data_IF_826269390058
#
_entry.id   IF_826269390058
#
_cell.length_a   1.000
_cell.length_b   1.000
_cell.length_c   1.000
_cell.angle_alpha   90.00
_cell.angle_beta   90.00
_cell.angle_gamma   90.00
#
_symmetry.space_group_name_H-M   'P 1'
#
loop_
_entity.id
_entity.type
_entity.pdbx_description
1 polymer ?
#
# COMPACT_ATOMS: atom_id res chain seq x y z
N UNK A 1 -15.61 -10.38 18.16
CA UNK A 1 -16.21 -8.99 18.13
C UNK A 1 -15.86 -8.58 16.49
N UNK A 2 -16.66 -8.06 15.29
CA UNK A 2 -15.95 -7.37 14.17
C UNK A 2 -15.95 -6.05 14.29
N UNK A 3 -15.34 -4.84 14.74
CA UNK A 3 -15.38 -3.55 14.60
C UNK A 3 -15.20 -2.64 13.65
N UNK A 4 -15.50 -1.93 12.37
CA UNK A 4 -14.79 -1.21 11.68
C UNK A 4 -14.69 0.50 12.09
N UNK A 5 -13.53 1.06 12.05
CA UNK A 5 -13.47 2.47 11.70
C UNK A 5 -13.11 2.54 10.94
N UNK A 6 -13.26 4.22 10.51
CA UNK A 6 -12.86 5.10 9.40
C UNK A 6 -12.59 6.71 10.05
N UNK A 7 -11.50 7.12 9.65
CA UNK A 7 -11.40 8.38 9.65
C UNK A 7 -12.27 9.40 9.36
N UNK A 8 -12.03 9.32 7.71
CA UNK A 8 -13.20 10.28 7.31
C UNK A 8 -13.93 9.62 6.69
N UNK A 9 -14.96 10.42 6.57
CA UNK A 9 -16.24 9.91 5.34
C UNK A 9 -16.60 10.61 4.29
N UNK A 10 -16.36 10.11 3.30
CA UNK A 10 -16.90 10.45 2.00
C UNK A 10 -18.32 10.34 1.55
N UNK A 11 -18.94 11.74 1.64
CA UNK A 11 -20.69 11.32 1.55
C UNK A 11 -21.24 12.77 0.07
N UNK A 12 -19.80 13.00 -0.09
CA UNK A 12 -19.80 13.93 -1.11
C UNK A 12 -18.79 13.98 -2.02
N UNK A 13 -18.56 13.88 -3.21
CA UNK A 13 -17.69 13.56 -4.14
C UNK A 13 -16.75 14.88 -4.47
N UNK A 14 -17.00 16.22 -3.93
CA UNK A 14 -16.10 17.57 -3.73
C UNK A 14 -15.65 17.78 -1.72
N UNK A 15 -15.98 16.90 -0.79
CA UNK A 15 -15.40 17.15 0.48
C UNK A 15 -15.13 15.74 0.95
N UNK A 16 -13.87 15.88 1.01
CA UNK A 16 -12.87 14.09 1.27
C UNK A 16 -13.40 13.87 2.94
N UNK A 17 -12.87 15.23 3.13
CA UNK A 17 -12.21 15.35 5.07
C UNK A 17 -10.86 15.47 4.90
N UNK A 18 -9.72 15.24 3.68
CA UNK A 18 -8.04 15.16 3.39
C UNK A 18 -8.40 15.77 2.56
N UNK A 19 -7.15 16.29 2.00
CA UNK A 19 -6.63 16.76 0.27
C UNK A 19 -6.56 15.67 -0.86
N UNK A 20 -7.04 15.64 -1.17
CA UNK A 20 -6.99 14.64 -2.63
C UNK A 20 -5.69 14.63 -3.57
N UNK A 21 -4.64 16.25 -3.11
CA UNK A 21 -3.52 15.79 -3.95
C UNK A 21 -2.67 14.86 -3.08
N UNK A 22 -3.25 15.10 -1.50
CA UNK A 22 -2.14 14.57 -0.05
C UNK A 22 -2.31 12.68 -0.72
N UNK A 23 -3.67 12.12 -0.92
CA UNK A 23 -3.94 11.13 -1.25
C UNK A 23 -3.67 10.37 -2.59
N UNK A 24 -3.31 11.19 -4.03
CA UNK A 24 -2.58 11.05 -4.52
C UNK A 24 -1.14 10.85 -4.40
N UNK A 25 -0.50 11.89 -3.84
CA UNK A 25 1.10 11.50 -3.26
C UNK A 25 1.57 10.37 -2.88
N UNK A 26 0.39 10.15 -1.75
CA UNK A 26 1.12 9.17 -0.77
C UNK A 26 0.58 7.81 -1.45
N UNK A 27 -0.28 7.74 -2.34
CA UNK A 27 -0.25 6.31 -3.19
C UNK A 27 1.17 6.00 -4.36
N UNK A 28 1.89 7.75 -4.77
CA UNK A 28 2.88 7.60 -5.22
C UNK A 28 4.34 7.47 -4.39
N UNK A 29 3.91 7.04 -3.20
CA UNK A 29 5.46 6.97 -2.17
C UNK A 29 5.88 8.39 -1.67
N UNK A 30 5.48 9.26 -1.12
CA UNK A 30 5.20 10.54 -0.38
C UNK A 30 5.30 9.89 0.94
N UNK A 31 6.04 9.67 1.60
CA UNK A 31 6.42 9.35 3.26
C UNK A 31 5.84 10.13 4.44
N UNK A 32 6.25 11.69 3.86
CA UNK A 32 5.57 13.06 4.48
C UNK A 32 4.20 12.75 5.10
N UNK A 33 3.66 12.42 3.61
CA UNK A 33 2.48 12.51 3.78
C UNK A 33 1.77 11.01 4.60
N UNK A 34 2.42 9.43 4.31
CA UNK A 34 2.24 8.86 4.55
C UNK A 34 2.25 8.56 6.04
N UNK A 35 3.30 9.57 6.49
CA UNK A 35 3.63 9.96 7.88
C UNK A 35 2.32 10.75 8.72
N UNK A 36 1.86 11.57 7.80
CA UNK A 36 0.48 12.52 8.37
C UNK A 36 -0.67 11.37 8.58
N UNK A 37 -1.14 10.44 7.23
CA UNK A 37 -2.32 9.61 7.28
C UNK A 37 -1.78 9.05 8.53
N UNK A 38 -0.82 8.54 8.70
CA UNK A 38 -0.71 7.10 9.82
C UNK A 38 -0.57 7.67 11.19
N UNK A 39 -0.47 8.91 11.25
CA UNK A 39 -0.45 9.36 13.03
C UNK A 39 -1.91 9.90 13.26
N UNK A 40 -2.43 10.62 12.62
CA UNK A 40 -3.98 11.53 12.32
C UNK A 40 -4.48 9.85 12.54
N UNK A 41 -4.58 9.07 11.49
CA UNK A 41 -5.41 7.72 11.44
C UNK A 41 -4.95 7.24 13.24
N UNK A 42 -4.32 6.93 13.74
CA UNK A 42 -3.84 6.36 15.58
C UNK A 42 -4.15 6.99 16.24
N UNK A 43 -4.40 8.71 15.77
CA UNK A 43 -5.10 9.81 16.86
C UNK A 43 -6.46 9.65 16.83
N UNK A 44 -7.48 9.40 15.79
CA UNK A 44 -8.62 8.96 16.11
C UNK A 44 -8.71 7.94 16.36
N UNK A 45 -8.40 6.65 15.92
CA UNK A 45 -8.60 5.48 16.76
C UNK A 45 -8.34 5.73 18.32
N UNK A 46 -7.34 5.62 18.80
CA UNK A 46 -6.76 6.46 20.15
C UNK A 46 -8.10 6.86 20.75
N UNK A 47 -8.65 8.15 20.42
CA UNK A 47 -9.27 8.81 20.96
C UNK A 47 -10.59 8.39 20.65
N UNK A 48 -11.33 7.62 19.77
CA UNK A 48 -13.11 7.17 19.67
C UNK A 48 -12.31 5.86 20.46
N UNK A 49 -11.65 5.06 20.36
CA UNK A 49 -11.92 3.61 21.36
C UNK A 49 -11.40 3.29 22.24
N UNK A 50 -9.97 3.63 21.75
CA UNK A 50 -8.87 3.02 23.22
C UNK A 50 -8.71 4.05 24.57
N UNK A 51 -9.27 5.03 24.53
CA UNK A 51 -9.63 6.05 25.50
C UNK A 51 -10.62 5.73 26.26
N UNK A 52 -11.82 4.96 25.60
CA UNK A 52 -13.14 5.00 25.92
C UNK A 52 -13.02 3.49 27.10
N UNK A 53 -12.61 2.51 26.07
CA UNK A 53 -12.13 0.87 26.12
C UNK A 53 -11.19 0.15 25.76
N UNK A 54 -9.74 0.61 26.85
CA UNK A 54 -8.25 0.30 26.13
C UNK A 54 -8.44 -1.01 25.75
N UNK A 55 -7.49 -1.42 24.90
CA UNK A 55 -7.42 -3.22 24.29
C UNK A 55 -6.25 -3.52 25.89
N UNK A 56 -6.85 -4.21 26.72
CA UNK A 56 -5.84 -4.94 27.33
C UNK A 56 -5.15 -6.44 26.63
N UNK A 57 -5.57 -6.90 25.77
CA UNK A 57 -5.07 -7.73 24.96
C UNK A 57 -4.08 -7.26 24.04
N UNK A 58 -2.95 -8.53 23.85
CA UNK A 58 -1.73 -7.73 22.81
C UNK A 58 -2.29 -7.84 21.57
N UNK A 59 -2.28 -6.29 20.98
CA UNK A 59 -2.30 -5.87 19.98
C UNK A 59 -1.63 -6.90 18.73
N UNK A 60 -2.20 -7.52 17.56
CA UNK A 60 -1.59 -7.51 16.72
C UNK A 60 -1.93 -6.30 15.48
N UNK A 61 -0.70 -5.78 15.01
CA UNK A 61 -1.12 -4.65 13.45
C UNK A 61 -0.55 -5.43 11.98
N UNK A 62 -1.62 -5.49 11.65
CA UNK A 62 -1.45 -6.15 10.27
C UNK A 62 -1.51 -5.34 9.46
N UNK A 63 -0.69 -5.24 8.03
CA UNK A 63 -0.74 -4.48 6.74
C UNK A 63 -1.72 -4.99 5.61
N UNK A 64 -2.08 -4.77 5.05
CA UNK A 64 -2.96 -4.82 3.86
C UNK A 64 -1.88 -6.02 2.86
N UNK A 65 -2.00 -6.87 2.28
CA UNK A 65 -1.12 -8.17 1.51
C UNK A 65 -0.60 -7.75 1.06
N UNK A 66 0.79 -8.42 0.68
CA UNK A 66 1.63 -7.85 -0.53
C UNK A 66 2.84 -9.23 -0.27
N UNK A 67 3.32 -9.74 -1.54
CA UNK A 67 4.52 -10.07 -2.07
C UNK A 67 5.84 -9.92 -1.29
N UNK A 68 6.48 -9.49 -2.37
CA UNK A 68 7.51 -8.39 -1.96
C UNK A 68 7.53 -7.10 -1.79
N UNK A 69 7.40 -6.20 -3.11
CA UNK A 69 7.15 -4.81 -2.82
C UNK A 69 6.30 -4.75 -2.06
N UNK A 70 6.15 -3.34 -0.91
CA UNK A 70 5.05 -3.26 -0.37
C UNK A 70 4.17 -2.42 -0.56
N UNK A 71 2.93 -2.21 -0.23
CA UNK A 71 1.91 -0.90 -0.60
C UNK A 71 2.14 0.47 0.39
N UNK A 72 1.59 1.38 -0.69
CA UNK A 72 1.69 2.72 0.41
C UNK A 72 0.77 2.30 1.67
N UNK A 73 0.00 1.69 1.79
CA UNK A 73 -0.52 1.57 3.04
C UNK A 73 0.68 1.14 4.23
N UNK A 74 1.26 0.62 3.39
CA UNK A 74 2.60 0.10 4.46
C UNK A 74 3.30 1.06 5.56
N UNK A 75 3.66 2.17 4.71
CA UNK A 75 4.12 2.83 5.36
C UNK A 75 3.56 3.49 5.89
N UNK A 76 1.95 4.15 5.47
CA UNK A 76 0.88 4.57 6.53
C UNK A 76 1.00 4.09 7.77
N UNK A 77 1.15 2.59 7.74
CA UNK A 77 1.02 1.59 9.04
C UNK A 77 1.98 1.70 9.84
N UNK A 78 3.49 2.28 8.97
CA UNK A 78 4.44 1.98 10.16
C UNK A 78 4.24 3.32 11.02
N UNK A 79 3.56 4.47 10.27
CA UNK A 79 3.28 5.58 11.37
C UNK A 79 2.55 5.32 12.40
N UNK A 80 1.42 5.25 11.95
CA UNK A 80 0.52 4.54 12.97
C UNK A 80 0.68 3.55 14.19
N UNK A 81 2.09 2.97 13.48
CA UNK A 81 2.61 1.81 14.68
C UNK A 81 3.31 2.65 15.77
N UNK A 82 4.48 3.27 15.25
CA UNK A 82 5.15 4.33 15.89
C UNK A 82 3.96 5.19 17.00
N UNK A 83 2.94 6.24 16.33
CA UNK A 83 2.01 7.10 17.32
C UNK A 83 1.46 6.06 18.10
N UNK A 84 0.69 4.41 18.05
CA UNK A 84 -0.13 3.79 18.95
C UNK A 84 0.83 3.45 20.04
N UNK A 85 1.92 2.67 19.95
CA UNK A 85 3.06 2.45 20.36
C UNK A 85 3.14 3.58 21.58
N UNK A 86 3.82 4.60 21.50
CA UNK A 86 3.86 5.90 22.36
C UNK A 86 2.56 6.35 23.19
N UNK A 87 1.35 6.09 22.70
CA UNK A 87 0.31 6.08 23.33
C UNK A 87 0.51 4.75 24.37
N UNK A 88 -0.08 4.03 23.71
CA UNK A 88 0.37 2.74 24.63
C UNK A 88 1.87 2.63 25.53
N UNK A 89 3.02 2.50 25.77
CA UNK A 89 3.98 3.10 26.61
C UNK A 89 3.53 4.07 27.59
N UNK A 90 3.22 4.72 27.26
CA UNK A 90 2.65 6.35 28.14
C UNK A 90 1.61 5.87 28.99
N UNK A 91 0.78 4.84 28.34
CA UNK A 91 -0.40 4.64 29.68
C UNK A 91 -0.16 2.89 30.11
N UNK A 92 0.98 2.60 30.20
CA UNK A 92 1.25 1.25 30.69
C UNK A 92 0.82 -0.41 29.89
N UNK A 93 0.00 0.19 28.76
CA UNK A 93 -0.35 -1.43 28.28
C UNK A 93 0.74 -1.69 27.03
N UNK A 94 0.50 -3.22 26.72
CA UNK A 94 1.29 -3.73 25.65
C UNK A 94 1.51 -2.95 24.29
N UNK A 95 2.96 -2.74 23.95
CA UNK A 95 3.01 -2.05 22.71
C UNK A 95 2.64 -3.26 21.36
N UNK A 96 2.35 -2.69 20.59
CA UNK A 96 2.06 -3.91 19.27
C UNK A 96 2.60 -4.64 18.89
N UNK A 97 2.42 -5.93 18.32
CA UNK A 97 3.19 -7.15 17.68
C UNK A 97 2.92 -6.50 16.15
N UNK A 98 3.64 -6.62 15.05
CA UNK A 98 3.59 -6.51 13.79
C UNK A 98 3.81 -7.96 13.26
N UNK A 99 2.79 -8.30 12.06
CA UNK A 99 2.74 -9.34 11.26
C UNK A 99 2.35 -8.97 9.73
N UNK A 100 2.17 -9.58 8.43
CA UNK A 100 1.48 -9.42 7.73
C UNK A 100 1.01 -10.95 7.06
N UNK A 101 -0.11 -10.56 5.82
CA UNK A 101 -0.67 -11.63 5.37
C UNK A 101 0.46 -12.10 3.98
N UNK A 102 0.80 -12.93 4.22
CA UNK A 102 1.86 -13.19 2.66
C UNK A 102 0.71 -13.66 1.47
N UNK A 103 0.97 -12.76 0.31
CA UNK A 103 0.64 -13.83 -0.75
C UNK A 103 1.18 -13.77 -1.95
N UNK A 104 1.13 -15.06 -2.51
CA UNK A 104 1.58 -15.66 -3.20
C UNK A 104 1.94 -15.52 -4.69
N UNK A 105 0.75 -14.87 -5.20
CA UNK A 105 0.68 -14.78 -6.48
C UNK A 105 0.07 -13.19 -6.74
N UNK A 106 1.29 -12.43 -8.02
CA UNK A 106 0.65 -11.57 -8.64
C UNK A 106 0.25 -11.07 -9.78
N UNK A 107 -0.75 -10.70 -10.28
CA UNK A 107 -1.57 -10.46 -11.50
C UNK A 107 -0.87 -9.27 -12.03
N UNK A 108 -0.91 -9.31 -13.38
CA UNK A 108 -1.16 -8.60 -14.25
C UNK A 108 -1.87 -7.51 -14.22
N UNK A 109 -3.40 -8.30 -14.38
CA UNK A 109 -4.89 -7.19 -14.79
C UNK A 109 -4.76 -6.34 -14.04
N UNK A 110 -4.84 -5.24 -14.48
CA UNK A 110 -5.48 -3.84 -13.61
C UNK A 110 -6.86 -3.96 -13.28
N UNK A 111 -7.01 -3.97 -11.74
CA UNK A 111 -8.10 -3.97 -11.20
C UNK A 111 -9.14 -3.29 -12.15
N UNK A 112 -9.05 -2.40 -12.32
CA UNK A 112 -9.88 -1.59 -13.14
C UNK A 112 -10.53 -2.20 -14.04
N UNK A 113 -10.33 -2.68 -15.01
CA UNK A 113 -10.72 -3.70 -16.34
C UNK A 113 -11.61 -4.46 -16.23
N UNK A 114 -11.64 -5.37 -15.36
CA UNK A 114 -11.94 -6.63 -14.97
C UNK A 114 -13.72 -6.22 -14.15
N UNK A 115 -14.57 -7.12 -15.35
CA UNK A 115 -15.82 -6.93 -14.30
C UNK A 115 -16.09 -7.77 -13.21
N UNK A 116 -16.86 -7.77 -13.02
CA UNK A 116 -17.51 -8.18 -11.47
C UNK A 116 -17.75 -9.91 -11.26
N UNK A 117 -17.54 -10.49 -12.19
CA UNK A 117 -17.15 -12.35 -12.34
C UNK A 117 -16.08 -12.32 -12.31
N UNK A 118 -15.30 -12.02 -13.49
CA UNK A 118 -13.64 -12.07 -13.46
C UNK A 118 -13.09 -11.62 -12.40
N UNK A 119 -13.22 -10.23 -12.05
CA UNK A 119 -12.65 -9.74 -10.26
C UNK A 119 -12.66 -11.31 -9.20
N UNK A 120 -14.17 -12.04 -9.10
CA UNK A 120 -14.38 -12.86 -7.79
C UNK A 120 -13.40 -13.93 -8.54
N UNK A 121 -13.38 -14.92 -9.65
CA UNK A 121 -12.73 -15.45 -9.67
C UNK A 121 -10.93 -15.13 -9.78
N UNK A 122 -10.25 -14.21 -10.39
CA UNK A 122 -9.27 -13.89 -9.66
C UNK A 122 -8.57 -14.15 -8.49
N UNK A 123 -9.51 -13.18 -7.81
CA UNK A 123 -9.57 -13.45 -5.89
C UNK A 123 -9.75 -14.53 -5.59
N UNK A 124 -10.64 -15.81 -5.76
CA UNK A 124 -10.38 -16.90 -5.37
C UNK A 124 -9.13 -17.69 -5.93
N UNK A 125 -8.22 -17.31 -6.78
CA UNK A 125 -6.86 -17.99 -6.79
C UNK A 125 -5.77 -17.61 -6.13
N UNK A 126 -5.99 -16.31 -5.27
CA UNK A 126 -4.82 -15.57 -4.82
C UNK A 126 -5.15 -16.48 -3.20
N UNK A 127 -3.80 -17.09 -2.77
CA UNK A 127 -3.37 -17.86 -1.53
C UNK A 127 -2.69 -16.90 -0.95
N UNK A 128 -3.66 -16.54 0.17
CA UNK A 128 -2.92 -15.70 1.42
C UNK A 128 -2.51 -16.81 2.77
N UNK A 129 -1.31 -16.19 2.82
CA UNK A 129 -0.94 -17.41 4.13
C UNK A 129 -0.77 -16.29 5.18
N UNK A 130 -1.38 -17.04 6.59
CA UNK A 130 -0.80 -15.62 7.92
C UNK A 130 -0.50 -17.34 8.82
N UNK A 131 0.08 -16.20 10.03
CA UNK A 131 0.25 -17.07 11.00
C UNK A 131 -0.51 -16.99 12.24
N UNK A 132 -1.52 -18.17 11.99
CA UNK A 132 -2.33 -18.13 13.11
C UNK A 132 -1.89 -18.41 14.47
N UNK A 133 -1.00 -19.20 14.74
CA UNK A 133 -0.38 -19.65 16.19
C UNK A 133 -0.07 -18.01 16.68
N UNK A 134 1.06 -17.27 15.87
CA UNK A 134 1.60 -16.14 16.23
C UNK A 134 0.00 -15.23 16.82
N UNK A 135 -1.34 -15.55 16.04
CA UNK A 135 -2.42 -14.74 16.06
C UNK A 135 -3.30 -15.43 17.45
N UNK A 136 -3.21 -16.16 17.77
CA UNK A 136 -3.60 -16.77 18.90
C UNK A 136 -4.19 -15.50 19.83
N UNK A 137 -5.13 -15.42 20.32
CA UNK A 137 -5.62 -14.02 21.55
C UNK A 137 -5.33 -13.05 21.68
N UNK A 138 -4.55 -12.58 20.25
CA UNK A 138 -4.49 -11.40 20.05
C UNK A 138 -5.75 -10.29 19.76
N UNK A 139 -6.25 -9.00 19.92
CA UNK A 139 -6.91 -8.25 18.87
C UNK A 139 -6.19 -7.22 17.37
N UNK A 140 -6.91 -7.87 16.43
CA UNK A 140 -6.33 -7.77 15.65
C UNK A 140 -6.59 -6.68 14.61
N UNK A 141 -5.71 -5.76 14.74
CA UNK A 141 -5.87 -4.26 13.42
C UNK A 141 -5.36 -4.59 12.11
N UNK A 142 -6.34 -4.65 11.19
CA UNK A 142 -5.95 -4.73 9.66
C UNK A 142 -6.37 -3.12 9.51
N UNK A 143 -4.82 -2.76 8.44
CA UNK A 143 -5.18 -0.93 8.12
C UNK A 143 -5.53 -1.62 6.96
N UNK A 144 -5.80 -0.03 5.83
CA UNK A 144 -6.14 -0.39 4.85
C UNK A 144 -6.02 1.54 4.26
N UNK A 145 -6.01 2.29 3.66
CA UNK A 145 -6.26 3.35 3.13
C UNK A 145 -7.61 3.78 3.11
N UNK A 146 -8.18 2.99 2.23
CA UNK A 146 -9.64 3.73 1.73
C UNK A 146 -10.80 2.36 1.91
N UNK A 147 -11.92 2.94 2.25
CA UNK A 147 -13.03 1.63 2.20
C UNK A 147 -13.93 2.28 0.65
N UNK A 148 -13.87 1.61 -0.35
CA UNK A 148 -14.89 1.90 -1.54
C UNK A 148 -16.01 0.59 -1.02
N UNK A 149 -15.20 -0.30 -1.94
CA UNK A 149 -16.66 -1.14 -2.15
C UNK A 149 -17.02 -2.20 -0.66
N UNK A 150 -15.56 -2.30 -0.03
CA UNK A 150 -15.63 -3.05 1.13
C UNK A 150 -14.65 -4.91 0.50
N UNK A 151 -14.50 -4.59 -0.75
CA UNK A 151 -13.95 -6.05 -1.39
C UNK A 151 -12.51 -6.05 -0.76
N UNK A 152 -11.59 -5.06 -0.25
CA UNK A 152 -10.68 -5.89 0.67
C UNK A 152 -11.25 -6.30 2.27
N UNK A 153 -11.80 -6.02 2.29
CA UNK A 153 -12.35 -6.27 3.51
C UNK A 153 -13.31 -7.73 3.42
N UNK A 154 -13.89 -7.63 3.06
CA UNK A 154 -14.65 -8.90 2.62
C UNK A 154 -13.68 -10.49 1.95
N UNK A 155 -12.59 -10.02 2.02
CA UNK A 155 -11.59 -10.59 1.46
C UNK A 155 -10.45 -11.19 2.54
N UNK A 156 -10.34 -9.93 3.49
CA UNK A 156 -9.60 -10.75 4.53
C UNK A 156 -10.58 -11.04 5.62
N UNK A 157 -12.03 -11.16 5.66
CA UNK A 157 -12.77 -11.94 6.42
C UNK A 157 -13.21 -13.58 5.54
N UNK A 158 -13.03 -13.67 4.62
CA UNK A 158 -12.58 -14.75 3.72
C UNK A 158 -11.48 -15.25 4.35
N UNK A 159 -10.10 -14.72 4.62
CA UNK A 159 -9.04 -15.37 5.28
C UNK A 159 -9.20 -15.74 6.92
N UNK A 160 -9.80 -14.84 6.74
CA UNK A 160 -10.40 -15.23 8.84
C UNK A 160 -11.02 -15.94 9.23
N UNK A 161 -12.11 -16.44 8.28
CA UNK A 161 -13.03 -17.63 8.32
C UNK A 161 -12.16 -18.69 7.77
N UNK A 162 -11.60 -18.66 6.97
CA UNK A 162 -10.89 -20.45 6.07
C UNK A 162 -9.91 -20.32 7.36
N UNK A 163 -9.21 -19.84 7.89
CA UNK A 163 -8.28 -19.68 8.88
C UNK A 163 -9.15 -20.26 9.86
N UNK A 164 -9.61 -19.97 10.74
CA UNK A 164 -10.73 -20.39 11.66
C UNK A 164 -10.30 -19.63 12.62
N UNK A 165 -9.62 -18.27 12.72
CA UNK A 165 -9.44 -16.90 13.77
C UNK A 165 -10.44 -16.87 14.51
N UNK A 166 -10.17 -16.61 16.07
CA UNK A 166 -11.45 -16.41 17.33
C UNK A 166 -11.46 -14.73 17.47
N UNK A 167 -10.26 -14.08 16.63
CA UNK A 167 -9.99 -12.93 17.44
C UNK A 167 -11.00 -12.46 17.52
N UNK A 168 -10.88 -10.78 18.36
CA UNK A 168 -11.50 -9.53 18.28
C UNK A 168 -10.69 -8.92 17.09
N UNK A 169 -11.57 -7.93 16.25
CA UNK A 169 -11.41 -7.90 14.83
C UNK A 169 -11.57 -6.12 14.53
N UNK A 170 -10.86 -5.73 14.37
CA UNK A 170 -11.01 -3.98 13.78
C UNK A 170 -10.65 -3.95 12.51
N UNK A 171 -11.04 -3.69 11.78
CA UNK A 171 -10.99 -3.02 10.38
C UNK A 171 -10.97 -1.54 10.38
N UNK A 172 -9.46 -1.20 10.07
CA UNK A 172 -9.02 0.57 10.35
C UNK A 172 -8.54 0.85 8.74
N UNK A 173 -9.14 1.76 8.40
CA UNK A 173 -9.20 2.71 7.20
C UNK A 173 -9.09 4.32 7.53
N UNK A 174 -8.15 4.88 6.66
CA UNK A 174 -7.86 6.32 6.64
C UNK A 174 -9.01 7.18 6.00
N UNK A 175 -10.31 6.56 5.29
CA UNK A 175 -11.45 7.27 4.72
C UNK A 175 -12.25 5.44 4.21
N UNK A 176 -13.72 6.40 4.27
CA UNK A 176 -14.85 5.56 3.57
C UNK A 176 -15.96 6.04 2.85
N UNK A 177 -15.94 5.23 1.78
CA UNK A 177 -17.44 6.08 0.77
C UNK A 177 -18.37 5.31 1.45
N UNK A 178 -18.94 6.49 1.95
CA UNK A 178 -20.24 6.08 2.81
C UNK A 178 -21.49 6.52 2.03
N UNK A 179 -21.45 7.35 1.24
CA UNK A 179 -22.58 7.74 0.07
C UNK A 179 -22.49 6.56 -1.02
N UNK A 180 -23.21 5.68 -0.83
CA UNK A 180 -23.59 4.37 -2.13
C UNK A 180 -23.92 5.19 -3.62
N UNK A 181 -24.34 5.91 -3.12
CA UNK A 181 -24.94 7.06 -4.48
C UNK A 181 -23.47 7.33 -5.95
N UNK A 182 -22.66 7.33 -5.07
CA UNK A 182 -21.51 8.06 -5.56
C UNK A 182 -20.53 6.67 -6.15
N UNK A 183 -19.83 7.02 -7.01
CA UNK A 183 -19.64 5.95 -8.32
C UNK A 183 -18.34 5.17 -7.75
N UNK A 184 -17.76 4.02 -7.34
CA UNK A 184 -16.74 3.48 -6.73
C UNK A 184 -15.24 4.30 -7.60
N UNK A 185 -15.74 4.56 -8.81
CA UNK A 185 -14.29 5.09 -9.79
C UNK A 185 -13.85 6.67 -9.17
N UNK A 186 -14.44 6.89 -8.00
CA UNK A 186 -13.90 8.12 -7.05
C UNK A 186 -12.37 7.54 -6.53
N UNK A 187 -12.19 6.15 -6.12
CA UNK A 187 -10.88 6.15 -5.94
C UNK A 187 -10.04 6.23 -7.17
N UNK A 188 -10.27 5.91 -8.23
CA UNK A 188 -9.20 6.55 -9.20
C UNK A 188 -9.01 7.48 -9.40
N UNK A 189 -10.24 8.97 -9.18
CA UNK A 189 -9.61 10.33 -8.77
C UNK A 189 -8.90 10.60 -8.17
N UNK A 190 -9.10 9.98 -6.82
CA UNK A 190 -8.46 10.64 -5.62
C UNK A 190 -6.77 9.64 -6.24
N UNK A 191 -6.58 8.02 -6.60
CA UNK A 191 -5.55 7.66 -6.80
C UNK A 191 -4.43 9.10 -7.84
N UNK A 192 -5.10 9.14 -8.76
CA UNK A 192 -4.12 9.82 -9.83
C UNK A 192 -4.78 11.90 -9.88
N UNK A 193 -5.25 12.15 -8.99
CA UNK A 193 -5.75 13.68 -8.47
C UNK A 193 -4.50 14.74 -8.78
N UNK A 194 -3.19 14.37 -8.64
CA UNK A 194 -2.07 15.26 -8.53
C UNK A 194 -0.99 14.59 -9.52
N UNK A 195 -0.65 13.13 -9.35
CA UNK A 195 0.46 12.28 -10.32
C UNK A 195 -0.76 11.84 -11.61
N UNK A 196 -0.43 12.94 -12.62
CA UNK A 196 -0.92 12.40 -13.95
C UNK A 196 -0.21 11.66 -15.20
N UNK A 197 1.15 11.60 -15.26
CA UNK A 197 2.41 11.62 -16.07
C UNK A 197 3.48 10.77 -15.40
N UNK A 198 4.12 9.77 -15.75
CA UNK A 198 5.19 9.72 -15.11
C UNK A 198 6.28 10.59 -14.58
N UNK A 199 5.89 11.72 -15.40
CA UNK A 199 7.31 13.17 -15.17
C UNK A 199 6.48 13.41 -13.26
N UNK A 200 5.39 13.51 -13.61
CA UNK A 200 4.87 13.89 -11.97
C UNK A 200 5.39 13.26 -10.76
N UNK A 201 6.21 12.28 -11.31
CA UNK A 201 7.11 11.81 -10.16
C UNK A 201 8.38 12.16 -9.76
N UNK A 202 8.71 12.59 -10.78
CA UNK A 202 10.27 13.69 -10.62
C UNK A 202 10.10 14.30 -8.47
N UNK A 203 9.23 15.13 -8.60
CA UNK A 203 8.94 16.22 -6.99
C UNK A 203 9.03 15.03 -5.96
N UNK A 204 8.38 13.67 -5.83
CA UNK A 204 8.03 12.86 -5.51
C UNK A 204 9.60 12.04 -4.74
N UNK A 205 9.92 11.72 -5.97
CA UNK A 205 11.68 11.24 -5.88
C UNK A 205 12.22 11.73 -5.34
N UNK A 206 12.59 13.38 -5.71
CA UNK A 206 13.63 14.16 -5.06
C UNK A 206 13.19 14.60 -3.90
N UNK A 207 11.77 14.25 -3.25
CA UNK A 207 11.66 15.31 -1.72
C UNK A 207 12.82 14.64 -0.73
N UNK A 208 13.66 13.66 -0.65
CA UNK A 208 14.21 13.13 0.46
C UNK A 208 13.48 12.34 1.71
N UNK A 209 12.20 12.04 0.93
CA UNK A 209 11.26 11.29 2.12
C UNK A 209 10.39 10.61 0.74
N UNK A 210 11.03 10.20 -0.05
CA UNK A 210 10.21 8.89 -1.21
C UNK A 210 10.38 7.32 -0.20
N UNK A 211 9.34 6.38 -0.63
CA UNK A 211 9.75 5.10 -0.05
C UNK A 211 8.45 4.84 -1.66
N UNK A 212 8.91 3.41 -2.00
CA UNK A 212 8.74 2.79 -2.86
C UNK A 212 8.25 1.91 -2.71
N UNK A 213 6.77 1.31 -3.51
CA UNK A 213 5.88 0.48 -3.66
C UNK A 213 5.24 0.16 -5.03
N UNK A 214 4.33 -1.12 -4.87
CA UNK A 214 4.28 -1.82 -6.24
C UNK A 214 3.69 -0.92 -6.42
N UNK A 215 2.67 -0.27 -6.43
CA UNK A 215 1.79 1.06 -7.56
C UNK A 215 2.71 1.72 -8.22
N UNK A 216 3.87 2.20 -8.06
CA UNK A 216 4.70 3.10 -8.51
C UNK A 216 5.52 2.61 -9.49
N UNK A 217 5.78 0.83 -9.28
CA UNK A 217 7.18 -0.15 -9.82
C UNK A 217 6.21 -0.25 -11.04
N UNK A 218 4.72 -0.49 -11.04
CA UNK A 218 3.66 -1.21 -11.64
C UNK A 218 3.37 0.08 -12.81
N UNK A 219 2.98 1.02 -12.58
CA UNK A 219 3.02 2.90 -13.12
C UNK A 219 3.88 3.18 -13.96
N UNK A 220 5.56 2.62 -13.43
CA UNK A 220 6.41 3.36 -14.15
C UNK A 220 7.07 2.32 -15.32
N UNK A 221 6.86 1.30 -14.84
CA UNK A 221 6.82 -0.34 -16.17
C UNK A 221 5.67 -1.03 -17.07
N UNK A 222 4.51 -0.04 -16.76
CA UNK A 222 3.76 -0.36 -17.65
C UNK A 222 3.60 1.06 -18.62
N UNK A 223 4.40 2.29 -18.53
CA UNK A 223 4.36 3.44 -19.10
C UNK A 223 4.66 3.35 -20.61
N UNK A 224 4.38 3.98 -20.99
CA UNK A 224 5.05 3.95 -22.87
C UNK A 224 6.32 4.41 -22.86
N UNK A 225 7.00 3.52 -23.59
CA UNK A 225 8.45 2.99 -23.84
C UNK A 225 8.81 4.52 -23.90
N UNK A 226 8.75 5.80 -24.80
CA UNK A 226 8.97 7.01 -24.99
C UNK A 226 9.42 7.65 -23.75
N UNK A 227 8.29 8.01 -22.99
CA UNK A 227 8.29 8.57 -22.07
C UNK A 227 9.14 8.08 -20.88
N UNK A 228 8.72 6.46 -20.84
CA UNK A 228 9.58 5.78 -19.61
C UNK A 228 11.36 6.04 -19.93
N UNK A 229 12.02 5.92 -21.12
CA UNK A 229 13.44 5.81 -21.19
C UNK A 229 13.92 7.09 -21.41
N UNK A 230 13.00 8.47 -21.24
CA UNK A 230 13.19 9.85 -20.86
C UNK A 230 13.03 9.68 -19.55
N UNK A 231 12.63 9.43 -18.91
CA UNK A 231 12.31 9.63 -17.36
C UNK A 231 13.41 9.02 -16.45
N UNK A 232 13.50 7.33 -17.07
CA UNK A 232 14.72 6.42 -16.52
C UNK A 232 16.06 7.24 -16.69
N UNK A 233 16.37 7.98 -17.80
CA UNK A 233 17.48 8.15 -18.03
C UNK A 233 18.03 9.73 -17.67
N UNK A 234 16.60 10.66 -17.07
CA UNK A 234 16.82 11.67 -15.86
C UNK A 234 16.97 11.45 -14.41
N UNK A 235 16.61 9.80 -14.07
CA UNK A 235 16.75 9.42 -12.42
C UNK A 235 18.43 9.26 -12.22
N UNK A 236 18.71 9.08 -10.97
CA UNK A 236 20.39 8.78 -10.33
C UNK A 236 20.24 7.40 -10.56
N UNK A 237 21.31 6.84 -10.10
CA UNK A 237 21.80 5.06 -10.47
C UNK A 237 20.70 4.53 -9.45
N UNK A 238 20.60 5.51 -7.91
CA UNK A 238 20.69 5.08 -6.70
C UNK A 238 18.55 4.03 -6.92
N UNK A 239 17.78 5.35 -7.39
CA UNK A 239 16.37 5.00 -7.88
C UNK A 239 16.20 4.10 -8.94
N UNK A 240 17.27 4.19 -10.11
CA UNK A 240 17.08 2.84 -10.97
C UNK A 240 17.29 1.39 -10.38
N UNK A 241 18.69 1.38 -9.73
CA UNK A 241 19.24 -0.13 -9.19
C UNK A 241 17.50 -0.26 -8.57
N UNK A 242 17.14 0.71 -7.43
CA UNK A 242 15.47 0.18 -6.40
C UNK A 242 14.87 -0.07 -6.95
N UNK A 243 14.26 0.50 -8.19
CA UNK A 243 13.26 0.04 -9.13
C UNK A 243 13.50 -1.55 -9.70
N UNK A 244 14.91 -1.50 -10.14
CA UNK A 244 15.20 -2.91 -10.79
C UNK A 244 14.45 -4.04 -9.62
N UNK A 245 15.43 -3.50 -8.66
CA UNK A 245 15.51 -4.46 -7.55
C UNK A 245 14.04 -5.21 -7.47
N UNK A 246 13.70 -3.87 -6.96
CA UNK A 246 11.55 -4.28 -6.59
C UNK A 246 11.07 -5.35 -7.69
N UNK A 247 11.07 -4.97 -9.29
CA UNK A 247 10.94 -5.49 -9.91
C UNK A 247 10.94 -6.86 -9.84
N UNK A 248 12.25 -7.19 -9.98
CA UNK A 248 12.75 -8.53 -10.18
C UNK A 248 12.54 -9.46 -8.75
N UNK A 249 12.52 -8.57 -7.30
CA UNK A 249 11.78 -9.05 -6.08
C UNK A 249 10.61 -9.60 -6.30
N UNK A 250 9.41 -8.91 -7.04
CA UNK A 250 8.53 -9.03 -7.18
C UNK A 250 8.02 -10.00 -8.48
N UNK A 251 9.41 -10.43 -9.11
CA UNK A 251 8.52 -11.18 -10.52
C UNK A 251 8.20 -10.84 -11.99
N UNK A 252 8.68 -9.38 -11.62
CA UNK A 252 7.43 -8.65 -12.98
C UNK A 252 9.05 -8.93 -14.20
N UNK A 253 10.07 -9.57 -14.01
CA UNK A 253 10.90 -9.41 -15.01
C UNK A 253 10.57 -11.42 -15.81
N UNK A 254 9.24 -12.10 -15.47
CA UNK A 254 8.55 -13.17 -16.26
C UNK A 254 7.20 -12.27 -16.86
N UNK A 255 6.99 -11.25 -16.35
CA UNK A 255 5.67 -10.19 -17.12
C UNK A 255 6.06 -9.78 -18.44
N UNK A 256 5.37 -10.45 -19.86
CA UNK A 256 5.71 -9.42 -21.12
C UNK A 256 5.11 -8.17 -21.24
N UNK A 257 4.29 -7.44 -20.08
CA UNK A 257 3.89 -6.24 -20.63
C UNK A 257 5.63 -5.43 -19.87
N UNK A 258 6.01 -5.58 -19.38
CA UNK A 258 6.76 -5.14 -18.56
C UNK A 258 8.25 -5.53 -19.23
N UNK A 259 8.35 -6.64 -19.57
CA UNK A 259 10.02 -6.61 -20.91
C UNK A 259 10.22 -5.89 -21.46
N UNK A 260 9.70 -4.84 -22.18
CA UNK A 260 10.33 -3.89 -22.76
C UNK A 260 11.28 -2.70 -22.37
N UNK A 261 10.21 -2.23 -20.81
CA UNK A 261 10.67 -1.09 -20.22
C UNK A 261 12.05 -1.80 -19.30
N UNK A 262 11.94 -3.15 -19.02
CA UNK A 262 12.62 -3.73 -18.22
C UNK A 262 14.04 -3.57 -18.68
N UNK A 263 14.14 -4.98 -19.75
CA UNK A 263 15.15 -4.79 -20.95
C UNK A 263 16.31 -3.75 -20.84
N UNK A 264 15.49 -2.38 -21.11
CA UNK A 264 15.74 -0.96 -21.10
C UNK A 264 16.74 -0.77 -19.97
N UNK A 265 16.43 -0.81 -19.00
CA UNK A 265 17.28 -0.53 -17.71
C UNK A 265 18.10 -2.09 -17.01
N UNK A 266 18.16 -2.96 -17.48
CA UNK A 266 19.22 -3.91 -17.64
C UNK A 266 20.37 -3.38 -18.67
N UNK A 267 20.20 -3.09 -19.94
CA UNK A 267 20.78 -3.15 -20.88
C UNK A 267 22.11 -1.40 -20.58
N UNK A 268 20.88 -0.26 -20.05
CA UNK A 268 21.62 0.86 -19.57
C UNK A 268 22.67 0.52 -18.48
N UNK A 269 21.87 -0.01 -17.40
CA UNK A 269 22.71 -0.65 -16.22
C UNK A 269 24.03 -1.32 -16.27
N UNK A 270 24.34 -2.30 -17.20
CA UNK A 270 25.04 -3.13 -17.65
C UNK A 270 26.22 -2.49 -18.12
N UNK A 271 25.83 -1.35 -19.42
CA UNK A 271 26.98 -0.87 -20.16
C UNK A 271 27.63 0.03 -19.44
N UNK A 272 26.97 0.99 -18.72
CA UNK A 272 27.51 1.66 -17.56
C UNK A 272 28.80 0.85 -16.75
N UNK A 273 28.35 -0.18 -16.08
CA UNK A 273 29.26 -0.53 -15.50
C UNK A 273 30.36 -1.39 -16.24
N UNK A 274 30.22 -1.54 -17.54
CA UNK A 274 31.53 -1.69 -18.12
C UNK A 274 32.47 -0.73 -18.61
N UNK A 275 32.17 0.60 -18.46
CA UNK A 275 32.47 1.80 -19.25
C UNK A 275 33.48 2.18 -17.66
N UNK A 276 32.96 1.91 -16.81
CA UNK A 276 33.66 2.62 -15.51
C UNK A 276 35.14 1.42 -15.24
N UNK A 277 34.78 0.02 -15.77
CA UNK A 277 35.70 -0.84 -15.89
C UNK A 277 37.08 -0.69 -16.85
N UNK A 278 36.21 0.22 -18.09
CA UNK A 278 37.38 0.61 -19.07
C UNK A 278 37.86 1.97 -18.65
N UNK A 279 38.05 2.87 -17.83
CA UNK A 279 38.44 4.15 -17.63
C UNK A 279 38.84 4.04 -16.09
N UNK A 280 38.77 3.20 -15.45
CA UNK A 280 38.78 2.90 -13.79
C UNK A 280 40.47 2.06 -13.88
N UNK A 281 41.92 3.34 -14.18
CA UNK A 281 42.95 3.05 -13.59
C UNK A 281 43.34 3.28 -12.39
#
# INVERSE_FOLDING_TARGET
MNTTFSLHHIDNPALFGFNPDDYSRFKFGDDAVAKHFGTTLADGFIRSHLEQEPILQQIAVISSPYSFIPTATFAMKTWFVYRLNRWLAQNGYPVVQETKVHRTITYKEDYGELNAEERINLIGNDSFHIDKHFLAGKTLLFLDDIKITGSHERMIMKMVNAYGLQNDIYMLYFAELVNKSIHPNIENLLNYHQVKTIFDLEPIIKSGQFIINTRIVKYILNYNFECFRIFIENQDQSFVNLLYDMALGNGYHTIDAYAKNLNFITDNLFINNKNLIKHGN
#
